data_IF_364005284979
#
_entry.id   IF_364005284979
#
_cell.length_a   1.000
_cell.length_b   1.000
_cell.length_c   1.000
_cell.angle_alpha   90.00
_cell.angle_beta   90.00
_cell.angle_gamma   90.00
#
_symmetry.space_group_name_H-M   'P 1'
#
loop_
_entity.id
_entity.type
_entity.pdbx_description
1 polymer ?
#
# COMPACT_ATOMS: atom_id res chain seq x y z
N UNK A 1 24.59 9.14 28.92
CA UNK A 1 24.20 10.25 28.29
C UNK A 1 22.85 9.78 27.89
N UNK A 2 21.79 10.15 27.34
CA UNK A 2 20.89 10.94 26.99
C UNK A 2 19.62 9.33 27.32
N UNK A 3 19.08 9.62 28.09
CA UNK A 3 17.45 9.84 28.17
C UNK A 3 16.61 9.14 27.45
N UNK A 4 15.59 8.49 27.69
CA UNK A 4 13.88 8.18 27.29
C UNK A 4 13.38 7.80 26.22
N UNK A 5 12.20 6.86 26.38
CA UNK A 5 11.05 6.67 26.23
C UNK A 5 10.25 5.37 25.98
N UNK A 6 9.33 5.46 27.56
CA UNK A 6 8.00 4.77 27.31
C UNK A 6 7.62 3.90 26.99
N UNK A 7 7.29 2.59 27.68
CA UNK A 7 6.99 1.41 27.67
C UNK A 7 5.45 2.01 27.71
N UNK A 8 4.61 0.79 26.60
CA UNK A 8 3.31 -0.09 26.69
C UNK A 8 2.34 0.34 27.08
N UNK A 9 0.81 1.16 26.48
CA UNK A 9 -0.26 1.12 26.46
C UNK A 9 -0.96 1.75 25.99
N UNK A 10 -1.60 1.02 24.79
CA UNK A 10 -3.26 1.67 24.35
C UNK A 10 -3.50 0.40 23.46
N UNK A 11 -4.35 -0.46 24.12
CA UNK A 11 -5.60 -1.48 23.35
C UNK A 11 -5.68 -0.85 22.55
N UNK A 12 -5.75 -1.56 21.15
CA UNK A 12 -6.26 -2.04 19.88
C UNK A 12 -7.76 -2.26 20.36
N UNK A 13 -8.88 -1.16 20.51
CA UNK A 13 -9.99 -1.82 19.95
C UNK A 13 -10.57 -2.29 18.93
N UNK A 14 -10.31 -3.12 18.21
CA UNK A 14 -10.37 -3.25 17.13
C UNK A 14 -12.22 -3.51 16.67
N UNK A 15 -12.34 -2.33 16.37
CA UNK A 15 -13.56 -1.21 15.63
C UNK A 15 -13.85 -2.25 14.32
N UNK A 16 -14.32 -3.19 14.13
CA UNK A 16 -15.54 -3.82 13.46
C UNK A 16 -15.95 -2.91 12.38
N UNK A 17 -15.56 -1.30 12.34
CA UNK A 17 -16.50 -1.01 11.48
C UNK A 17 -16.47 -1.04 9.83
N UNK A 18 -17.90 -1.82 10.19
CA UNK A 18 -18.43 -2.17 8.59
C UNK A 18 -18.94 -1.05 8.05
N UNK A 19 -18.20 -0.16 7.63
CA UNK A 19 -18.20 1.33 6.95
C UNK A 19 -17.90 0.85 5.66
N UNK A 20 -18.89 1.53 4.92
CA UNK A 20 -19.60 2.01 3.01
C UNK A 20 -17.73 1.28 2.51
N UNK A 21 -17.51 0.19 2.09
CA UNK A 21 -16.61 -0.31 1.65
C UNK A 21 -16.29 1.21 0.55
N UNK A 22 -15.49 2.15 0.78
CA UNK A 22 -15.35 3.69 -0.09
C UNK A 22 -14.70 3.08 -0.97
N UNK A 23 -15.35 3.61 -2.30
CA UNK A 23 -14.64 3.40 -3.68
C UNK A 23 -12.96 3.66 -3.53
N UNK A 24 -12.51 2.44 -4.17
CA UNK A 24 -10.63 2.40 -3.67
C UNK A 24 -10.50 3.06 -5.42
N UNK A 25 -9.94 4.29 -4.75
CA UNK A 25 -9.03 5.27 -5.90
C UNK A 25 -8.40 4.45 -6.37
N UNK A 26 -8.26 4.94 -7.60
CA UNK A 26 -7.82 4.20 -8.92
C UNK A 26 -6.08 4.18 -8.45
N UNK A 27 -5.22 5.00 -7.56
CA UNK A 27 -3.74 4.32 -7.48
C UNK A 27 -4.35 2.80 -6.77
N UNK A 28 -5.18 2.96 -5.69
CA UNK A 28 -4.86 1.66 -4.68
C UNK A 28 -5.46 0.27 -5.65
N UNK A 29 -6.48 0.73 -6.61
CA UNK A 29 -6.82 -0.76 -7.83
C UNK A 29 -5.46 -0.90 -8.28
N UNK A 30 -4.76 -0.39 -8.83
CA UNK A 30 -3.31 -0.56 -9.10
C UNK A 30 -1.87 -1.22 -8.58
N UNK A 31 -2.25 -0.40 -7.76
CA UNK A 31 -1.02 -0.67 -6.65
C UNK A 31 -1.67 -2.52 -5.66
N UNK A 32 -2.93 -2.94 -5.69
CA UNK A 32 -3.41 -4.44 -5.23
C UNK A 32 -2.72 -4.99 -6.27
N UNK A 33 -3.04 -4.69 -8.52
CA UNK A 33 -3.39 -5.54 -8.71
C UNK A 33 -1.76 -5.65 -9.35
N UNK A 34 -0.96 -4.79 -9.35
CA UNK A 34 0.70 -4.63 -9.66
C UNK A 34 1.06 -5.31 -8.70
N UNK A 35 0.78 -5.34 -6.91
CA UNK A 35 1.66 -6.33 -5.98
C UNK A 35 0.93 -7.38 -6.40
N UNK A 36 0.16 -7.83 -6.61
CA UNK A 36 -0.23 -9.31 -7.10
C UNK A 36 0.36 -9.74 -7.93
N UNK A 37 0.67 -8.82 -9.45
CA UNK A 37 1.52 -9.26 -10.24
C UNK A 37 3.17 -9.28 -9.82
N UNK A 38 3.42 -8.62 -8.86
CA UNK A 38 5.16 -9.36 -8.37
C UNK A 38 5.34 -10.26 -7.74
N UNK A 39 4.13 -10.29 -6.77
CA UNK A 39 4.42 -11.32 -5.99
C UNK A 39 4.02 -12.86 -6.57
N UNK A 40 2.99 -12.77 -7.98
CA UNK A 40 3.24 -13.91 -8.88
C UNK A 40 4.48 -14.11 -9.50
N UNK A 41 4.76 -13.16 -9.99
CA UNK A 41 7.00 -13.66 -10.43
C UNK A 41 7.24 -14.23 -9.03
N UNK A 42 7.74 -13.34 -8.22
CA UNK A 42 8.24 -13.62 -7.27
C UNK A 42 7.78 -13.34 -5.54
N UNK A 43 7.06 -14.95 -5.69
CA UNK A 43 6.60 -14.61 -4.12
C UNK A 43 7.56 -15.21 -2.94
N UNK A 44 8.93 -15.32 -3.34
CA UNK A 44 9.91 -14.80 -2.07
C UNK A 44 10.02 -12.96 -1.71
N UNK A 45 9.85 -12.42 -2.28
CA UNK A 45 9.49 -11.35 -1.95
C UNK A 45 8.75 -10.40 -0.49
N UNK A 46 8.91 -9.78 -0.06
CA UNK A 46 8.40 -9.53 1.14
C UNK A 46 7.10 -8.47 0.56
N UNK A 47 5.92 -8.41 1.20
CA UNK A 47 4.80 -7.11 0.68
C UNK A 47 5.47 -5.72 0.79
N UNK A 48 6.26 -5.00 1.59
CA UNK A 48 6.92 -4.21 1.76
C UNK A 48 7.70 -3.99 0.63
N UNK A 49 8.61 -4.69 0.18
CA UNK A 49 9.34 -4.56 -1.21
C UNK A 49 8.61 -4.59 -2.60
N UNK A 50 7.38 -5.58 -2.88
CA UNK A 50 6.37 -5.71 -4.03
C UNK A 50 5.79 -4.28 -3.93
N UNK A 51 5.33 -3.82 -2.43
CA UNK A 51 4.66 -2.16 -2.75
C UNK A 51 5.34 -0.95 -2.95
N UNK A 52 7.01 -1.51 -2.71
CA UNK A 52 7.74 -0.17 -3.27
C UNK A 52 7.82 -0.49 -4.30
N UNK A 53 8.23 -1.94 -5.29
CA UNK A 53 8.23 -1.74 -6.83
C UNK A 53 6.71 -1.38 -7.72
N UNK A 54 5.80 -1.81 -6.39
CA UNK A 54 4.67 -1.72 -7.38
C UNK A 54 4.65 0.37 -7.30
N UNK A 55 4.76 0.90 -6.04
CA UNK A 55 4.14 2.27 -6.25
C UNK A 55 5.21 3.11 -6.97
N UNK A 56 6.79 2.85 -7.37
CA UNK A 56 7.83 3.35 -8.28
C UNK A 56 6.96 2.76 -9.71
N UNK A 57 6.33 1.55 -9.92
CA UNK A 57 5.73 1.38 -11.31
C UNK A 57 4.72 2.48 -11.56
N UNK A 58 3.93 2.87 -10.45
CA UNK A 58 2.63 3.29 -10.89
C UNK A 58 3.17 5.26 -11.10
N UNK A 59 4.47 5.53 -10.70
CA UNK A 59 4.67 6.51 -10.90
C UNK A 59 5.02 6.65 -12.93
N UNK A 60 5.38 5.76 -13.30
CA UNK A 60 5.65 5.54 -14.69
C UNK A 60 4.42 4.71 -15.13
N UNK A 61 3.60 4.58 -14.44
CA UNK A 61 2.66 3.44 -15.60
C UNK A 61 1.27 4.74 -16.53
N UNK A 62 0.86 4.23 -17.49
CA UNK A 62 -0.46 5.22 -18.28
C UNK A 62 -1.36 5.15 -17.39
N UNK A 63 -1.77 4.19 -16.83
CA UNK A 63 -3.21 4.38 -15.85
C UNK A 63 -3.24 5.28 -14.97
N UNK A 64 -1.97 5.98 -14.91
CA UNK A 64 -1.82 7.19 -14.07
C UNK A 64 -2.28 8.22 -14.29
N UNK A 65 -3.83 8.79 -14.17
CA UNK A 65 -4.50 10.06 -14.38
C UNK A 65 -3.54 11.35 -14.64
N UNK A 66 -2.51 11.07 -13.88
CA UNK A 66 -1.44 12.07 -14.05
C UNK A 66 -0.73 12.18 -15.63
N UNK A 67 -0.22 10.85 -16.07
CA UNK A 67 0.13 10.64 -17.55
C UNK A 67 -1.00 10.27 -18.58
N UNK A 68 -2.21 10.26 -18.12
CA UNK A 68 -3.25 10.39 -19.40
C UNK A 68 -3.54 11.98 -19.76
N UNK A 69 -3.12 13.02 -19.54
CA UNK A 69 -2.69 14.74 -20.12
C UNK A 69 -2.08 14.72 -20.78
N UNK A 70 -2.35 14.17 -22.19
CA UNK A 70 -2.00 14.61 -23.63
C UNK A 70 -2.91 15.13 -24.61
#
# INVERSE_FOLDING_TARGET
TSTTKKTARKGTRKGTKSGRKGTKSSYNLYIQHAVSQIKGADPNMTHQEAFKKAASQWRTAAENPKNQQV
#
